data_IF_317287194606
#
_entry.id   IF_317287194606
#
_cell.length_a   1.000
_cell.length_b   1.000
_cell.length_c   1.000
_cell.angle_alpha   90.00
_cell.angle_beta   90.00
_cell.angle_gamma   90.00
#
_symmetry.space_group_name_H-M   'P 1'
#
loop_
_entity.id
_entity.type
_entity.pdbx_description
1 polymer ?
#
# COMPACT_ATOMS: atom_id res chain seq x y z
N UNK A 1 -10.95 -12.95 -10.73
CA UNK A 1 -11.45 -13.45 -10.11
C UNK A 1 -11.89 -15.15 -10.10
N UNK A 2 -12.57 -14.97 -11.99
CA UNK A 2 -13.34 -16.47 -12.66
C UNK A 2 -12.11 -17.59 -11.40
N UNK A 3 -11.04 -17.62 -11.64
CA UNK A 3 -9.98 -19.08 -11.43
C UNK A 3 -9.98 -19.36 -9.49
N UNK A 4 -10.46 -18.51 -8.29
CA UNK A 4 -10.17 -18.92 -7.19
C UNK A 4 -8.73 -18.37 -6.93
N UNK A 5 -8.02 -17.36 -7.60
CA UNK A 5 -6.76 -17.58 -6.86
C UNK A 5 -6.42 -16.16 -6.29
N UNK A 6 -6.01 -16.17 -5.13
CA UNK A 6 -5.55 -15.49 -4.14
C UNK A 6 -4.61 -14.04 -5.02
N UNK A 7 -4.43 -13.14 -5.05
CA UNK A 7 -4.10 -12.19 -5.70
C UNK A 7 -3.78 -10.90 -4.46
N UNK A 8 -2.89 -10.44 -4.70
CA UNK A 8 -2.17 -9.05 -3.65
C UNK A 8 -1.23 -8.40 -4.98
N UNK A 9 -0.97 -7.00 -5.32
CA UNK A 9 -0.53 -6.11 -5.92
C UNK A 9 0.22 -4.92 -5.54
N UNK A 10 1.70 -4.37 -6.22
CA UNK A 10 1.88 -3.47 -5.81
C UNK A 10 1.89 -2.23 -6.88
N UNK A 11 1.31 -1.43 -6.90
CA UNK A 11 1.19 -0.41 -8.06
C UNK A 11 2.36 1.03 -7.67
N UNK A 12 3.29 1.12 -8.82
CA UNK A 12 3.53 2.35 -9.00
C UNK A 12 3.14 3.55 -9.54
N UNK A 13 2.92 4.24 -7.87
CA UNK A 13 1.74 5.27 -8.32
C UNK A 13 2.64 6.54 -8.68
N UNK A 14 3.51 6.47 -8.61
CA UNK A 14 4.69 7.77 -9.12
C UNK A 14 6.07 7.27 -9.95
N UNK A 15 6.41 8.00 -10.89
CA UNK A 15 7.06 7.84 -11.80
C UNK A 15 7.43 9.28 -12.48
N UNK A 16 8.64 8.63 -13.09
CA UNK A 16 9.29 10.54 -13.97
C UNK A 16 8.54 11.41 -14.55
N UNK A 17 7.80 10.85 -15.29
CA UNK A 17 6.60 11.46 -15.99
C UNK A 17 5.19 11.01 -15.54
N UNK A 18 5.29 11.11 -14.22
CA UNK A 18 3.31 11.41 -13.45
C UNK A 18 3.43 12.82 -12.99
N UNK A 19 1.71 13.02 -13.85
CA UNK A 19 1.46 14.32 -13.60
C UNK A 19 0.20 13.96 -12.66
N UNK A 20 -0.18 15.00 -11.62
CA UNK A 20 -1.18 15.30 -10.74
C UNK A 20 -2.70 14.83 -11.35
N UNK A 21 -2.98 15.19 -12.63
CA UNK A 21 -3.85 14.18 -13.20
C UNK A 21 -3.69 12.74 -13.69
N UNK A 22 -2.73 12.16 -14.33
CA UNK A 22 -2.68 10.80 -14.14
C UNK A 22 -2.48 9.98 -13.22
N UNK A 23 -2.56 10.64 -11.93
CA UNK A 23 -2.97 9.67 -10.66
C UNK A 23 -4.34 9.25 -10.67
N UNK A 24 -5.33 10.20 -10.99
CA UNK A 24 -6.92 9.94 -10.74
C UNK A 24 -7.59 8.41 -10.90
N UNK A 25 -7.07 7.64 -12.52
CA UNK A 25 -7.74 6.46 -12.70
C UNK A 25 -6.93 5.82 -12.25
N UNK A 26 -5.36 5.59 -11.01
CA UNK A 26 -4.77 4.72 -10.43
C UNK A 26 -5.60 4.75 -9.27
N UNK A 27 -5.44 5.57 -8.73
CA UNK A 27 -6.50 6.16 -7.35
C UNK A 27 -8.43 5.66 -7.50
N UNK A 28 -8.40 5.39 -8.33
CA UNK A 28 -9.95 4.60 -9.35
C UNK A 28 -9.70 3.01 -9.00
N UNK A 29 -8.87 2.35 -9.87
CA UNK A 29 -8.28 1.38 -9.71
C UNK A 29 -7.97 1.04 -7.97
N UNK A 30 -7.56 1.62 -7.59
CA UNK A 30 -7.35 1.26 -6.10
C UNK A 30 -8.56 0.79 -5.20
N UNK A 31 -9.35 2.11 -5.11
CA UNK A 31 -10.99 1.80 -4.78
C UNK A 31 -11.61 0.68 -4.92
N UNK A 32 -11.28 0.31 -6.67
CA UNK A 32 -12.34 -0.77 -6.98
C UNK A 32 -11.71 -2.46 -6.47
N UNK A 33 -10.29 -2.12 -6.37
CA UNK A 33 -9.34 -3.37 -5.90
C UNK A 33 -9.80 -3.58 -3.94
N UNK A 34 -10.19 -2.59 -3.63
CA UNK A 34 -9.89 -2.42 -2.42
C UNK A 34 -9.75 -3.49 -1.15
N UNK A 35 -10.52 -4.11 -1.43
CA UNK A 35 -10.71 -5.69 -0.74
C UNK A 35 -9.53 -6.63 -0.88
N UNK A 36 -8.88 -6.31 -1.92
CA UNK A 36 -7.22 -6.96 -2.10
C UNK A 36 -6.35 -6.43 -2.08
N UNK A 37 -5.40 -7.04 -0.99
CA UNK A 37 -4.38 -6.80 -0.43
C UNK A 37 -3.35 -5.69 -1.62
N UNK A 38 -3.11 -4.25 -1.45
CA UNK A 38 -2.16 -3.16 -1.90
C UNK A 38 -1.28 -3.05 -1.23
N UNK A 39 -0.21 -2.42 -1.94
CA UNK A 39 1.01 -1.28 -1.64
C UNK A 39 1.25 -0.42 -2.53
N UNK A 40 1.58 0.49 -2.44
CA UNK A 40 2.41 1.38 -3.71
C UNK A 40 3.41 2.14 -3.14
N UNK A 41 4.27 2.68 -4.22
CA UNK A 41 5.36 3.38 -4.26
C UNK A 41 5.56 4.26 -5.10
N UNK A 42 6.88 4.86 -5.52
CA UNK A 42 7.43 5.19 -6.67
C UNK A 42 8.63 4.40 -7.34
N UNK A 43 8.52 4.59 -8.69
CA UNK A 43 9.52 3.89 -9.09
C UNK A 43 10.89 4.11 -9.00
N UNK A 44 11.62 2.75 -8.36
CA UNK A 44 12.91 2.90 -8.16
C UNK A 44 13.74 2.85 -9.08
N UNK A 45 15.18 3.56 -9.25
CA UNK A 45 15.82 3.95 -10.10
C UNK A 45 17.24 2.47 -10.08
N UNK A 46 17.37 1.49 -10.14
CA UNK A 46 18.04 0.89 -10.57
C UNK A 46 19.25 0.89 -11.39
N UNK A 47 21.01 0.73 -10.99
CA UNK A 47 22.21 0.92 -11.54
C UNK A 47 21.16 0.08 -13.27
N UNK A 48 22.56 0.82 -14.51
CA UNK A 48 22.52 0.46 -15.27
C UNK A 48 21.04 0.32 -16.33
N UNK A 49 19.91 0.40 -15.66
CA UNK A 49 18.61 0.45 -16.46
C UNK A 49 18.41 2.04 -17.39
N UNK A 50 17.70 1.40 -18.36
CA UNK A 50 17.20 2.61 -18.96
C UNK A 50 16.62 4.14 -18.07
N UNK A 51 15.89 3.58 -17.28
CA UNK A 51 15.58 4.92 -16.30
C UNK A 51 16.95 5.76 -15.48
N UNK A 52 17.43 4.95 -15.61
CA UNK A 52 18.68 5.40 -15.08
C UNK A 52 19.16 6.62 -15.93
N UNK A 53 20.19 6.17 -17.24
CA UNK A 53 20.28 6.43 -18.37
C UNK A 53 19.61 7.64 -18.69
N UNK A 54 18.45 7.26 -18.46
CA UNK A 54 17.55 8.62 -19.01
C UNK A 54 17.50 9.92 -18.12
N UNK A 55 17.46 9.40 -16.47
CA UNK A 55 17.43 10.51 -15.65
C UNK A 55 19.20 11.41 -15.67
N UNK A 56 20.03 10.74 -15.55
CA UNK A 56 21.39 11.16 -15.93
C UNK A 56 21.58 12.18 -16.92
N UNK A 57 20.79 11.81 -17.87
CA UNK A 57 21.15 12.97 -19.02
C UNK A 57 20.27 13.68 -18.96
N UNK A 58 19.04 13.80 -18.54
CA UNK A 58 17.73 14.84 -18.03
C UNK A 58 18.42 15.76 -16.65
N UNK A 59 19.67 15.34 -16.02
CA UNK A 59 20.36 16.21 -14.96
C UNK A 59 19.31 15.99 -13.54
N UNK A 60 18.27 14.81 -13.90
CA UNK A 60 17.66 14.65 -12.49
C UNK A 60 17.95 13.61 -11.69
N UNK A 61 18.49 13.04 -11.57
CA UNK A 61 19.27 11.79 -10.71
C UNK A 61 20.02 12.52 -9.54
N UNK A 62 19.39 11.81 -8.63
CA UNK A 62 19.90 12.62 -7.32
C UNK A 62 20.71 11.27 -6.19
N UNK A 63 21.21 11.64 -5.24
CA UNK A 63 21.49 10.65 -4.24
C UNK A 63 22.57 9.61 -5.12
N UNK A 64 22.97 8.44 -4.43
CA UNK A 64 24.34 7.81 -4.38
C UNK A 64 23.93 6.53 -5.25
N UNK A 65 24.44 5.63 -5.08
CA UNK A 65 24.09 4.09 -6.01
C UNK A 65 23.69 3.25 -5.03
N UNK A 66 23.64 3.23 -3.96
CA UNK A 66 22.51 2.68 -2.45
C UNK A 66 20.97 3.72 -2.14
N UNK A 67 20.80 4.51 -3.00
CA UNK A 67 19.73 5.54 -2.51
C UNK A 67 19.49 6.57 -3.43
N UNK A 68 19.68 6.00 -4.81
CA UNK A 68 19.51 6.74 -6.11
C UNK A 68 17.69 7.60 -5.58
N UNK A 69 17.49 8.73 -6.35
CA UNK A 69 16.31 9.43 -6.07
C UNK A 69 16.18 10.61 -7.22
N UNK A 70 15.22 11.10 -7.96
CA UNK A 70 14.93 11.99 -8.93
C UNK A 70 13.40 12.70 -8.22
N UNK A 71 13.32 13.75 -8.95
CA UNK A 71 12.39 14.74 -8.98
C UNK A 71 11.13 14.35 -9.68
N UNK A 72 10.00 14.49 -10.43
CA UNK A 72 8.93 14.22 -10.78
C UNK A 72 8.66 15.56 -12.28
N UNK A 73 8.50 15.44 -13.13
CA UNK A 73 8.40 16.57 -13.99
C UNK A 73 7.40 17.79 -13.57
N UNK A 74 6.00 17.27 -13.20
CA UNK A 74 5.10 17.63 -12.54
C UNK A 74 5.60 18.52 -10.84
N UNK A 75 5.99 19.33 -10.98
CA UNK A 75 5.43 19.70 -9.47
C UNK A 75 4.85 19.38 -8.56
N UNK A 76 3.66 19.37 -8.72
CA UNK A 76 2.30 19.22 -7.79
C UNK A 76 2.43 17.61 -7.81
N UNK A 77 2.76 16.80 -9.23
CA UNK A 77 2.94 15.35 -8.81
C UNK A 77 4.30 15.32 -7.33
N UNK A 78 5.18 15.75 -7.94
CA UNK A 78 6.52 15.58 -6.49
C UNK A 78 5.63 16.49 -5.42
N UNK A 79 5.33 17.20 -5.08
CA UNK A 79 4.44 17.60 -4.29
C UNK A 79 3.58 16.85 -3.41
N UNK A 80 2.33 16.13 -4.15
CA UNK A 80 1.99 14.80 -3.50
C UNK A 80 2.68 14.01 -3.34
N UNK A 81 4.14 13.02 -4.13
CA UNK A 81 4.56 12.22 -3.53
C UNK A 81 5.18 12.49 -2.26
N UNK A 82 6.02 13.82 -2.32
CA UNK A 82 6.70 14.07 -0.94
C UNK A 82 5.63 13.68 0.61
N UNK A 83 4.26 14.27 0.46
CA UNK A 83 3.18 14.27 1.30
C UNK A 83 3.00 12.90 1.45
N UNK A 84 2.99 11.89 0.73
CA UNK A 84 2.66 10.66 0.51
C UNK A 84 3.63 9.77 1.40
N UNK A 85 5.16 9.80 0.65
CA UNK A 85 5.84 9.24 1.37
C UNK A 85 6.49 9.31 2.32
N UNK A 86 6.07 10.69 3.40
CA UNK A 86 6.09 10.95 4.59
C UNK A 86 4.74 10.08 5.39
N UNK A 87 3.51 11.14 4.91
CA UNK A 87 2.56 10.37 5.64
C UNK A 87 2.00 8.84 6.09
N UNK A 88 2.33 8.00 5.08
CA UNK A 88 2.12 6.57 4.67
C UNK A 88 3.60 6.24 5.06
N UNK A 89 4.71 6.08 5.34
CA UNK A 89 5.80 5.63 5.30
C UNK A 89 6.05 4.17 6.28
N UNK A 90 5.04 4.85 7.63
CA UNK A 90 5.23 3.82 8.90
C UNK A 90 4.41 2.54 7.68
N UNK A 91 2.88 3.07 7.23
CA UNK A 91 1.83 2.33 6.76
C UNK A 91 2.36 1.18 6.14
N UNK A 92 3.01 1.91 4.83
CA UNK A 92 3.98 0.71 3.76
C UNK A 92 4.98 0.16 3.87
N UNK A 93 6.33 0.99 4.99
CA UNK A 93 7.80 0.36 4.27
C UNK A 93 8.22 -0.06 6.07
N UNK A 94 6.98 0.22 7.03
CA UNK A 94 7.95 -0.34 7.89
C UNK A 94 7.58 -2.31 8.06
N UNK A 95 8.74 -2.38 8.77
CA UNK A 95 8.55 -4.22 8.92
C UNK A 95 7.22 -4.73 9.71
N UNK A 96 6.57 -3.90 10.49
CA UNK A 96 5.64 -4.25 10.85
C UNK A 96 4.27 -3.16 11.07
N UNK A 97 4.52 -2.77 9.16
CA UNK A 97 3.35 -1.85 8.78
C UNK A 97 1.79 -2.37 8.49
N UNK A 98 0.96 -1.73 8.61
CA UNK A 98 -0.55 -2.27 8.33
C UNK A 98 -0.49 -2.77 7.04
N UNK A 99 0.03 -2.32 5.65
CA UNK A 99 0.23 -3.14 4.35
C UNK A 99 0.91 -4.10 4.45
N UNK A 100 2.12 -4.38 5.13
CA UNK A 100 2.35 -5.55 5.29
C UNK A 100 1.77 -6.86 5.62
N UNK A 101 1.45 -6.14 7.00
CA UNK A 101 0.04 -7.31 7.99
C UNK A 101 -1.35 -7.81 7.46
N UNK A 102 -1.39 -6.71 6.12
CA UNK A 102 -2.90 -7.38 6.06
C UNK A 102 -2.31 -8.05 4.46
N UNK A 103 -1.66 -7.77 3.84
CA UNK A 103 -0.59 -8.96 3.22
C UNK A 103 -0.35 -9.91 3.69
N UNK A 104 -0.26 -10.23 4.59
CA UNK A 104 0.55 -11.19 5.33
C UNK A 104 -0.83 -12.60 5.74
N UNK A 105 -1.77 -11.48 6.34
CA UNK A 105 -3.09 -11.74 7.11
C UNK A 105 -3.53 -12.82 5.67
N UNK A 106 -3.59 -12.23 5.08
CA UNK A 106 -4.58 -12.65 3.60
C UNK A 106 -4.19 -13.75 2.74
N UNK A 107 -2.73 -14.02 2.72
CA UNK A 107 -1.64 -14.98 2.35
C UNK A 107 -2.01 -15.86 3.42
N UNK A 108 -1.69 -16.07 4.42
CA UNK A 108 -2.01 -17.30 5.85
C UNK A 108 -3.01 -18.01 5.78
N UNK A 109 -4.46 -16.69 5.50
CA UNK A 109 -5.79 -17.44 4.90
C UNK A 109 -5.64 -18.31 3.58
N UNK A 110 -5.03 -18.12 2.86
CA UNK A 110 -4.81 -19.04 1.38
C UNK A 110 -4.39 -20.53 2.04
N UNK A 111 -3.31 -19.94 2.56
CA UNK A 111 -2.57 -21.48 3.02
C UNK A 111 -3.43 -21.98 4.32
N UNK A 112 -4.51 -21.81 4.99
CA UNK A 112 -5.07 -21.99 5.88
C UNK A 112 -5.83 -23.18 5.28
N UNK A 113 -6.98 -22.36 3.79
CA UNK A 113 -7.75 -22.79 2.84
C UNK A 113 -7.24 -24.40 2.48
N UNK A 114 -5.77 -23.70 2.13
CA UNK A 114 -5.66 -25.33 1.35
C UNK A 114 -5.07 -26.23 2.15
N UNK A 115 -4.32 -26.16 2.99
CA UNK A 115 -3.88 -27.29 4.01
C UNK A 115 -4.41 -27.93 4.98
N UNK A 116 -5.05 -26.56 5.61
CA UNK A 116 -6.15 -27.22 6.76
C UNK A 116 -7.73 -26.64 6.59
N UNK A 117 -8.21 -27.49 5.51
CA UNK A 117 -9.48 -26.89 4.76
C UNK A 117 -10.74 -28.12 6.17
N UNK A 118 -10.16 -28.28 7.34
CA UNK A 118 -10.90 -28.88 8.22
C UNK A 118 -10.95 -27.23 9.34
N UNK A 119 -10.14 -26.51 9.24
CA UNK A 119 -10.40 -24.73 10.10
C UNK A 119 -10.75 -23.98 8.84
N UNK A 120 -11.05 -24.08 8.08
CA UNK A 120 -11.77 -23.07 7.05
C UNK A 120 -13.12 -22.50 7.43
N UNK A 121 -13.28 -21.54 7.24
CA UNK A 121 -14.49 -21.03 7.59
C UNK A 121 -14.79 -20.05 6.73
N UNK A 122 -15.96 -20.19 5.84
CA UNK A 122 -16.23 -18.88 4.85
C UNK A 122 -16.54 -17.44 5.38
N UNK A 123 -17.23 -17.76 6.83
CA UNK A 123 -17.64 -16.16 7.75
C UNK A 123 -16.10 -15.60 8.05
N UNK A 124 -15.25 -16.24 8.44
CA UNK A 124 -14.09 -15.59 9.00
C UNK A 124 -12.72 -15.27 7.70
N UNK A 125 -13.63 -15.48 6.43
CA UNK A 125 -12.64 -15.07 4.88
C UNK A 125 -13.52 -14.12 5.20
N UNK A 126 -14.51 -14.18 4.87
CA UNK A 126 -15.76 -12.86 4.51
C UNK A 126 -15.01 -11.40 5.56
N UNK A 127 -14.58 -11.62 6.64
CA UNK A 127 -14.29 -10.70 7.72
C UNK A 127 -12.64 -9.96 7.09
N UNK A 128 -11.96 -11.25 7.09
CA UNK A 128 -10.86 -10.92 6.73
C UNK A 128 -10.64 -9.80 4.84
N UNK A 129 -11.32 -10.33 4.15
CA UNK A 129 -11.76 -9.39 2.99
C UNK A 129 -12.33 -7.99 3.21
N UNK A 130 -13.32 -8.28 3.92
CA UNK A 130 -13.60 -6.51 4.55
C UNK A 130 -12.56 -5.55 5.30
N UNK A 131 -12.22 -6.34 6.29
CA UNK A 131 -10.61 -5.75 6.83
C UNK A 131 -9.57 -4.86 5.47
N UNK A 132 -9.37 -6.12 4.50
CA UNK A 132 -8.72 -5.61 3.69
C UNK A 132 -9.53 -4.48 2.95
N UNK A 133 -10.39 -4.22 2.92
CA UNK A 133 -11.37 -3.68 2.16
C UNK A 133 -11.10 -2.53 2.92
N UNK A 134 -11.08 -2.35 4.46
CA UNK A 134 -11.27 -1.08 5.61
C UNK A 134 -9.80 -0.85 5.14
N UNK A 135 -8.78 -0.91 5.17
CA UNK A 135 -7.69 -0.92 5.01
C UNK A 135 -7.05 0.12 3.58
N UNK A 136 -7.47 -0.41 2.26
CA UNK A 136 -7.60 -0.31 1.20
C UNK A 136 -8.11 1.40 0.90
N UNK A 137 -9.67 1.09 1.64
CA UNK A 137 -10.51 2.66 1.25
C UNK A 137 -10.09 3.41 2.30
N UNK A 138 -9.47 3.22 3.23
CA UNK A 138 -8.75 4.20 3.86
C UNK A 138 -7.55 5.18 2.96
N UNK A 139 -6.56 3.75 2.50
CA UNK A 139 -5.60 4.49 1.80
C UNK A 139 -6.18 5.21 0.87
N UNK A 140 -7.35 4.82 0.26
CA UNK A 140 -7.89 5.61 -1.27
C UNK A 140 -8.13 7.13 -0.78
N UNK A 141 -8.54 7.54 0.49
CA UNK A 141 -9.50 8.07 1.36
C UNK A 141 -8.12 9.44 1.43
N UNK A 142 -7.40 9.15 1.74
CA UNK A 142 -6.44 10.13 2.33
C UNK A 142 -5.06 10.49 0.99
N UNK A 143 -5.45 9.27 -0.10
CA UNK A 143 -4.80 9.65 -1.29
C UNK A 143 -5.39 10.57 -1.97
N UNK A 144 -6.70 10.49 -1.83
CA UNK A 144 -7.22 11.38 -2.34
C UNK A 144 -7.37 12.86 -1.96
N UNK A 145 -7.54 13.02 -0.48
CA UNK A 145 -7.47 14.14 0.12
C UNK A 145 -5.50 14.53 0.00
N UNK A 146 -5.01 14.06 -0.29
CA UNK A 146 -3.60 14.73 -0.55
C UNK A 146 -3.63 15.29 -1.72
N UNK A 147 -3.98 14.23 -2.73
CA UNK A 147 -4.43 14.85 -4.15
C UNK A 147 -4.99 16.27 -4.16
N UNK A 148 -6.00 16.34 -3.70
CA UNK A 148 -6.81 17.25 -3.80
C UNK A 148 -6.07 18.93 -3.23
N UNK A 149 -5.48 18.52 -1.99
CA UNK A 149 -4.82 19.34 -1.43
C UNK A 149 -3.64 20.31 -2.36
N UNK A 150 -2.93 18.94 -2.96
CA UNK A 150 -1.46 19.10 -3.85
C UNK A 150 -1.94 20.14 -5.06
N UNK A 151 -3.26 19.89 -4.89
CA UNK A 151 -4.03 20.34 -6.72
C UNK A 151 -4.43 21.88 -6.13
N UNK A 152 -4.17 22.35 -4.69
CA UNK A 152 -5.30 23.66 -4.61
C UNK A 152 -4.04 24.29 -3.82
N UNK A 153 -2.87 23.95 -3.05
CA UNK A 153 -2.48 24.71 -2.57
C UNK A 153 -1.16 25.64 -3.88
N UNK A 154 -0.55 27.07 -3.19
CA UNK A 154 0.36 27.03 -2.93
C UNK A 154 1.99 26.54 -2.93
N UNK A 155 2.36 26.53 -3.91
CA UNK A 155 4.04 25.57 -3.85
C UNK A 155 4.70 26.42 -3.14
N UNK A 156 4.53 27.66 -3.16
CA UNK A 156 5.55 28.51 -2.52
C UNK A 156 4.91 28.84 -0.48
N UNK A 157 3.77 28.43 -0.23
CA UNK A 157 3.42 28.20 0.93
C UNK A 157 4.08 27.43 1.57
N UNK A 158 4.96 27.09 2.01
CA UNK A 158 6.00 25.55 2.72
C UNK A 158 5.56 25.76 4.09
N UNK A 159 4.63 26.72 4.48
CA UNK A 159 4.18 26.47 6.24
C UNK A 159 2.85 25.57 6.05
N UNK A 160 1.91 25.93 4.73
CA UNK A 160 0.93 25.57 5.36
C UNK A 160 0.93 24.01 4.73
N UNK A 161 1.98 23.30 3.87
CA UNK A 161 2.91 22.67 3.18
C UNK A 161 3.08 21.31 4.36
N UNK A 162 3.98 21.86 4.73
CA UNK A 162 4.78 20.96 6.53
C UNK A 162 3.39 21.34 7.32
N UNK A 163 2.47 21.95 7.26
CA UNK A 163 1.42 21.86 8.73
C UNK A 163 0.26 20.51 8.17
N UNK A 164 -0.09 20.32 6.80
CA UNK A 164 -1.02 19.30 6.04
C UNK A 164 -0.22 18.41 6.42
N UNK A 165 1.23 18.19 5.85
CA UNK A 165 2.13 16.76 5.69
C UNK A 165 1.93 16.10 6.78
N UNK A 166 2.04 16.96 7.73
CA UNK A 166 2.27 16.32 9.52
C UNK A 166 0.89 15.65 10.39
N UNK A 167 -0.16 16.91 10.01
CA UNK A 167 -1.38 16.22 10.67
C UNK A 167 -1.96 15.33 9.65
N UNK A 168 -1.69 15.12 8.62
CA UNK A 168 -1.93 14.08 7.36
C UNK A 168 -1.34 13.26 7.96
N UNK A 169 0.15 12.78 8.49
CA UNK A 169 0.85 11.65 8.74
C UNK A 169 0.44 11.24 10.34
N UNK A 170 -0.18 12.16 11.28
CA UNK A 170 -0.90 11.89 12.28
C UNK A 170 -2.18 11.04 12.43
N UNK A 171 -3.03 11.64 11.60
CA UNK A 171 -4.17 10.86 11.24
C UNK A 171 -4.48 9.83 10.64
N UNK A 172 -3.37 9.22 9.79
CA UNK A 172 -2.86 7.88 9.07
C UNK A 172 -2.48 7.50 10.43
N UNK A 173 -1.70 7.77 11.15
CA UNK A 173 -1.12 6.73 12.74
C UNK A 173 -2.31 6.55 13.17
N UNK A 174 -2.97 7.52 13.89
CA UNK A 174 -3.93 6.97 14.27
C UNK A 174 -5.15 6.09 13.87
N UNK A 175 -5.97 6.50 12.72
CA UNK A 175 -6.60 5.20 11.91
C UNK A 175 -5.32 3.64 12.13
N UNK A 176 -4.50 4.19 11.68
CA UNK A 176 -4.08 2.90 11.64
C UNK A 176 -3.91 1.72 12.88
N UNK A 177 -3.84 2.83 13.86
CA UNK A 177 -3.42 2.25 15.25
C UNK A 177 -4.97 1.28 15.60
N UNK A 178 -6.34 1.42 15.42
CA UNK A 178 -7.38 1.00 15.26
C UNK A 178 -7.41 -0.30 14.82
N UNK A 179 -7.08 0.10 12.81
CA UNK A 179 -7.15 -0.76 12.23
C UNK A 179 -5.77 -1.76 12.52
N UNK A 180 -4.50 -1.54 13.01
CA UNK A 180 -3.99 -3.11 13.59
C UNK A 180 -4.37 -4.02 14.88
N UNK A 181 -5.54 -3.19 15.68
CA UNK A 181 -5.94 -3.50 16.84
C UNK A 181 -7.03 -5.02 15.97
N UNK A 182 -8.13 -4.38 15.14
CA UNK A 182 -8.67 -5.45 14.44
C UNK A 182 -7.63 -6.28 13.44
N UNK A 183 -7.10 -5.99 12.77
CA UNK A 183 -6.01 -7.09 12.06
C UNK A 183 -5.18 -8.03 13.14
N UNK A 184 -5.15 -7.67 14.22
CA UNK A 184 -4.47 -8.51 15.38
C UNK A 184 -5.30 -9.65 16.01
N UNK A 185 -6.70 -8.94 15.92
CA UNK A 185 -7.75 -9.98 16.49
C UNK A 185 -8.09 -10.88 15.16
N UNK A 186 -8.31 -10.72 14.25
CA UNK A 186 -7.70 -11.77 12.92
C UNK A 186 -6.77 -12.48 13.16
N UNK A 187 -5.93 -12.15 13.31
CA UNK A 187 -4.88 -12.93 13.03
C UNK A 187 -4.04 -13.77 14.45
N UNK A 188 -4.72 -13.54 15.61
CA UNK A 188 -4.67 -14.24 16.77
C UNK A 188 -6.09 -15.38 16.43
N UNK A 189 -7.58 -14.94 16.11
CA UNK A 189 -8.16 -16.33 15.70
C UNK A 189 -7.46 -16.88 14.48
N UNK A 190 -7.34 -16.68 13.65
CA UNK A 190 -6.40 -17.71 12.59
C UNK A 190 -5.17 -18.81 12.93
N UNK A 191 -4.36 -17.94 14.14
CA UNK A 191 -3.32 -18.81 14.58
C UNK A 191 -4.11 -20.38 15.74
N UNK A 192 -5.36 -19.28 16.39
CA UNK A 192 -5.66 -20.53 17.31
C UNK A 192 -6.90 -21.57 16.53
N UNK A 193 -7.16 -21.58 15.19
CA UNK A 193 -7.84 -22.15 13.97
C UNK A 193 -6.92 -23.50 13.92
N UNK A 194 -5.66 -23.01 13.46
CA UNK A 194 -4.60 -24.15 13.29
C UNK A 194 -3.51 -24.77 14.72
N UNK A 195 -3.65 -24.01 15.82
CA UNK A 195 -3.44 -24.68 16.80
C UNK A 195 -3.84 -25.51 17.44
N UNK A 196 -3.53 -27.10 16.97
CA UNK A 196 -3.76 -28.26 17.48
C UNK A 196 -3.71 -29.05 16.05
N UNK A 197 -3.99 -29.20 15.14
CA UNK A 197 -4.23 -29.65 13.86
C UNK A 197 -2.80 -30.13 13.10
N UNK A 198 -2.40 -31.45 13.17
CA UNK A 198 -1.60 -32.48 11.94
C UNK A 198 -1.51 -31.47 10.29
N UNK A 199 -0.86 -31.38 9.77
CA UNK A 199 -0.72 -31.33 8.17
C UNK A 199 -1.37 -32.56 7.83
N UNK A 200 -2.00 -32.70 6.94
CA UNK A 200 -2.79 -33.93 5.81
C UNK A 200 -2.93 -32.96 4.49
N UNK A 201 -1.73 -34.00 4.00
CA UNK A 201 -2.11 -33.31 2.43
C UNK A 201 -3.34 -33.96 1.57
N UNK A 202 -3.87 -33.58 0.75
CA UNK A 202 -4.83 -33.81 0.26
C UNK A 202 -4.23 -35.08 -0.83
N UNK A 203 -5.67 -36.23 -0.32
CA UNK A 203 -5.35 -37.25 -1.45
C UNK A 203 -5.78 -36.74 -2.87
N UNK A 204 -4.83 -36.65 -3.71
CA UNK A 204 -5.35 -35.93 -5.34
C UNK A 204 -6.54 -37.11 -5.98
N UNK A 205 -7.85 -36.51 -6.07
CA UNK A 205 -8.86 -36.97 -6.74
C UNK A 205 -8.47 -36.23 -8.11
#
# INVERSE_FOLDING_TARGET
RERSIFHAFNMLLFDPDTTLDSIVPNLELLEHYADVPFNFCRAEVYVETPLEKRLMREGRLAGTYFARSYEMNDPRAELMFRIVSTAFNRRNFAQDGLAMLNLDMRFDIEILRRFYSNSWDPAFHRRAVEMSREVGRSSVRYLRDIHAFARRTDLRDHDSIRAYTVDTARAIHREDFLLFGKMRALNGELASRVGGQSWRPREED
#
